data_IF_477481698336
#
_entry.id   IF_477481698336
#
_cell.length_a   1.000
_cell.length_b   1.000
_cell.length_c   1.000
_cell.angle_alpha   90.00
_cell.angle_beta   90.00
_cell.angle_gamma   90.00
#
_symmetry.space_group_name_H-M   'P 1'
#
loop_
_entity.id
_entity.type
_entity.pdbx_description
1 polymer ?
#
# COMPACT_ATOMS: atom_id res chain seq x y z
N UNK A 1 -16.74 -61.01 -24.54
CA UNK A 1 -15.94 -60.12 -23.34
C UNK A 1 -14.56 -61.11 -23.62
N UNK A 2 -14.07 -61.35 -24.58
CA UNK A 2 -12.66 -62.12 -24.14
C UNK A 2 -11.94 -62.18 -23.17
N UNK A 3 -11.23 -63.08 -22.90
CA UNK A 3 -10.76 -63.46 -21.18
C UNK A 3 -9.62 -62.37 -21.31
N UNK A 4 -9.20 -61.94 -22.08
CA UNK A 4 -7.56 -60.82 -22.52
C UNK A 4 -8.61 -59.68 -22.12
N UNK A 5 -9.37 -59.52 -22.69
CA UNK A 5 -10.28 -58.01 -22.25
C UNK A 5 -10.42 -58.06 -20.63
N UNK A 6 -10.83 -59.20 -19.99
CA UNK A 6 -11.38 -58.82 -18.73
C UNK A 6 -10.12 -58.99 -17.97
N UNK A 7 -8.81 -59.24 -18.35
CA UNK A 7 -7.93 -59.46 -17.65
C UNK A 7 -6.85 -58.10 -17.38
N UNK A 8 -7.09 -57.27 -19.26
CA UNK A 8 -6.78 -56.32 -19.03
C UNK A 8 -7.22 -55.54 -18.12
N UNK A 9 -8.61 -55.11 -17.96
CA UNK A 9 -9.45 -54.46 -17.22
C UNK A 9 -8.94 -54.23 -15.80
N UNK A 10 -8.62 -55.73 -15.72
CA UNK A 10 -8.24 -56.16 -14.14
C UNK A 10 -7.00 -55.24 -13.43
N UNK A 11 -6.10 -55.36 -14.52
CA UNK A 11 -4.68 -54.98 -14.35
C UNK A 11 -5.03 -53.74 -14.44
N UNK A 12 -5.27 -52.94 -15.25
CA UNK A 12 -5.53 -51.31 -15.33
C UNK A 12 -6.54 -51.07 -14.17
N UNK A 13 -7.53 -51.89 -13.26
CA UNK A 13 -7.92 -51.23 -12.25
C UNK A 13 -7.45 -51.35 -11.05
N UNK A 14 -6.50 -52.27 -10.91
CA UNK A 14 -5.42 -52.32 -9.67
C UNK A 14 -4.34 -51.50 -9.73
N UNK A 15 -3.92 -51.45 -10.76
CA UNK A 15 -2.61 -50.58 -10.90
C UNK A 15 -3.04 -49.10 -11.03
N UNK A 16 -4.14 -48.18 -11.72
CA UNK A 16 -4.71 -47.17 -11.50
C UNK A 16 -5.21 -46.38 -10.70
N UNK A 17 -5.87 -47.25 -10.31
CA UNK A 17 -7.17 -46.99 -8.78
C UNK A 17 -6.04 -46.53 -7.82
N UNK A 18 -5.40 -47.43 -7.19
CA UNK A 18 -4.47 -46.71 -6.14
C UNK A 18 -3.67 -45.16 -6.56
N UNK A 19 -3.00 -45.71 -7.47
CA UNK A 19 -1.71 -44.62 -8.04
C UNK A 19 -3.20 -43.49 -8.17
N UNK A 20 -4.34 -43.22 -8.85
CA UNK A 20 -5.00 -42.18 -8.88
C UNK A 20 -5.70 -41.38 -7.19
N UNK A 21 -6.05 -42.66 -6.21
CA UNK A 21 -6.11 -41.77 -4.89
C UNK A 21 -4.80 -41.66 -4.46
N UNK A 22 -3.66 -42.04 -4.84
CA UNK A 22 -2.37 -41.61 -3.90
C UNK A 22 -1.82 -40.02 -4.77
N UNK A 23 -2.32 -39.93 -5.44
CA UNK A 23 -2.47 -38.35 -7.09
C UNK A 23 -3.10 -37.87 -6.21
N UNK A 24 -4.50 -37.87 -5.90
CA UNK A 24 -5.54 -36.90 -5.64
C UNK A 24 -5.06 -36.58 -3.77
N UNK A 25 -4.61 -37.54 -3.10
CA UNK A 25 -4.35 -37.03 -1.73
C UNK A 25 -3.00 -36.75 -1.87
N UNK A 26 -1.94 -37.04 -2.37
CA UNK A 26 -0.54 -36.31 -2.38
C UNK A 26 -0.89 -34.35 -3.34
N UNK A 27 -1.98 -34.68 -4.54
CA UNK A 27 -2.34 -32.55 -4.78
C UNK A 27 -3.11 -32.21 -3.45
N UNK A 28 -3.99 -32.64 -2.78
CA UNK A 28 -4.44 -32.48 -2.04
C UNK A 28 -3.76 -31.70 -0.45
N UNK A 29 -2.68 -32.40 -0.42
CA UNK A 29 -1.63 -31.86 0.51
C UNK A 29 -1.02 -30.81 -0.14
N UNK A 30 -0.51 -31.33 -1.16
CA UNK A 30 0.81 -30.30 -1.53
C UNK A 30 0.07 -28.82 -1.95
N UNK A 31 -1.27 -28.81 -2.54
CA UNK A 31 -2.27 -27.63 -2.16
C UNK A 31 -2.65 -26.59 -0.93
N UNK A 32 -2.37 -27.58 0.08
CA UNK A 32 -2.70 -27.25 1.47
C UNK A 32 -1.63 -26.49 1.68
N UNK A 33 -0.66 -27.38 1.98
CA UNK A 33 0.64 -26.57 2.27
C UNK A 33 1.62 -25.77 1.71
N UNK A 34 0.97 -25.14 0.55
CA UNK A 34 1.84 -24.68 -0.48
C UNK A 34 0.65 -23.03 -0.19
N UNK A 35 -0.76 -23.22 -0.18
CA UNK A 35 -1.61 -22.40 0.25
C UNK A 35 -1.26 -21.51 1.70
N UNK A 36 -0.92 -22.75 2.41
CA UNK A 36 -0.84 -22.13 4.10
C UNK A 36 0.95 -20.85 4.24
N UNK A 37 2.08 -21.69 3.25
CA UNK A 37 3.05 -21.37 3.15
C UNK A 37 3.22 -20.18 2.28
N UNK A 38 2.56 -19.90 1.18
CA UNK A 38 2.19 -18.54 0.48
C UNK A 38 1.20 -17.49 1.56
N UNK A 39 0.15 -18.09 2.70
CA UNK A 39 -0.49 -17.20 3.13
C UNK A 39 0.93 -16.90 4.24
N UNK A 40 1.03 -17.48 4.50
CA UNK A 40 2.04 -17.23 5.98
C UNK A 40 3.45 -16.27 5.18
N UNK A 41 4.08 -16.41 4.01
CA UNK A 41 4.83 -15.28 3.59
C UNK A 41 4.05 -14.09 3.41
N UNK A 42 2.46 -13.89 3.15
CA UNK A 42 2.04 -12.74 2.29
C UNK A 42 1.65 -12.10 4.17
N UNK A 43 1.95 -12.63 5.02
CA UNK A 43 1.21 -11.93 6.19
C UNK A 43 2.68 -11.28 6.74
N UNK A 44 3.84 -12.09 6.64
CA UNK A 44 5.05 -11.74 7.03
C UNK A 44 5.46 -10.29 6.19
N UNK A 45 5.35 -10.52 4.58
CA UNK A 45 5.32 -9.08 3.86
C UNK A 45 4.38 -8.06 4.82
N UNK A 46 3.03 -8.44 4.73
CA UNK A 46 2.36 -7.32 5.47
C UNK A 46 2.78 -6.67 6.48
N UNK A 47 3.05 -7.57 7.66
CA UNK A 47 3.80 -7.19 9.07
C UNK A 47 4.92 -6.78 9.05
N UNK A 48 6.13 -6.72 8.25
CA UNK A 48 7.15 -5.86 7.77
C UNK A 48 6.15 -4.54 7.49
N UNK A 49 5.55 -4.32 6.58
CA UNK A 49 5.70 -3.50 5.49
C UNK A 49 4.63 -2.36 6.43
N UNK A 50 3.58 -2.94 7.29
CA UNK A 50 3.02 -2.06 8.21
C UNK A 50 3.59 -1.64 9.00
N UNK A 51 4.99 -2.09 10.00
CA UNK A 51 5.81 -1.17 10.47
C UNK A 51 6.80 -0.37 9.75
N UNK A 52 7.26 -0.50 8.87
CA UNK A 52 7.71 0.35 7.95
C UNK A 52 6.97 1.78 7.81
N UNK A 53 5.66 1.24 7.15
CA UNK A 53 4.88 2.74 7.40
C UNK A 53 4.77 3.22 8.74
N UNK A 54 4.78 2.86 9.63
CA UNK A 54 4.14 3.11 11.14
C UNK A 54 5.29 4.16 11.60
N UNK A 55 6.62 3.48 11.34
CA UNK A 55 8.06 4.09 11.80
C UNK A 55 7.85 5.40 10.79
N UNK A 56 8.25 5.01 9.97
CA UNK A 56 7.84 6.45 8.80
C UNK A 56 6.82 7.62 9.25
N UNK A 57 5.85 6.82 9.54
CA UNK A 57 5.01 8.18 9.93
C UNK A 57 5.58 8.98 11.50
N UNK A 58 6.08 8.08 12.35
CA UNK A 58 6.68 8.39 13.18
C UNK A 58 7.39 9.53 13.39
N UNK A 59 8.65 8.62 12.46
CA UNK A 59 9.46 9.58 12.02
C UNK A 59 9.21 11.09 11.24
N UNK A 60 8.58 10.66 10.55
CA UNK A 60 8.30 12.33 10.00
C UNK A 60 7.68 13.09 11.35
N UNK A 61 6.61 12.31 12.12
CA UNK A 61 5.96 13.26 12.95
C UNK A 61 6.95 14.05 14.02
N UNK A 62 8.46 13.23 14.57
CA UNK A 62 8.72 13.68 15.26
C UNK A 62 10.11 15.00 14.27
N UNK A 63 10.23 14.64 12.70
CA UNK A 63 10.76 16.04 12.34
C UNK A 63 9.94 17.23 12.14
N UNK A 64 8.86 17.08 11.97
CA UNK A 64 7.79 18.02 11.79
C UNK A 64 7.78 18.96 12.82
N UNK A 65 7.59 17.96 14.37
CA UNK A 65 7.73 18.75 16.16
C UNK A 65 9.19 19.43 15.99
N UNK A 66 9.99 18.94 15.70
CA UNK A 66 11.42 19.50 15.99
C UNK A 66 11.44 20.79 14.87
N UNK A 67 11.52 20.18 13.90
CA UNK A 67 11.58 21.63 12.90
C UNK A 67 10.21 23.26 13.50
N UNK A 68 8.96 22.53 14.04
CA UNK A 68 7.84 23.40 14.46
C UNK A 68 8.80 24.16 16.07
N UNK A 69 9.07 23.59 16.38
CA UNK A 69 9.86 24.04 17.99
C UNK A 69 10.91 25.05 17.60
N UNK A 70 12.09 24.83 16.32
CA UNK A 70 12.74 25.20 16.69
C UNK A 70 12.14 26.55 15.93
N UNK A 71 11.35 26.52 14.85
CA UNK A 71 10.99 27.90 14.65
C UNK A 71 9.70 29.01 15.41
N UNK A 72 9.45 27.77 16.57
CA UNK A 72 9.04 28.66 17.35
C UNK A 72 9.58 29.47 18.31
N UNK A 73 10.96 28.95 18.39
CA UNK A 73 11.66 29.63 19.38
C UNK A 73 12.69 31.01 18.47
N UNK A 74 12.79 30.49 17.30
CA UNK A 74 13.39 31.57 16.55
C UNK A 74 12.57 32.45 15.86
N UNK A 75 11.22 32.37 15.71
CA UNK A 75 10.41 33.28 15.51
C UNK A 75 9.66 34.04 16.29
N UNK A 76 10.00 34.18 17.87
CA UNK A 76 9.25 34.15 19.12
C UNK A 76 9.22 35.71 18.95
N UNK A 77 8.10 36.42 19.24
CA UNK A 77 7.85 37.60 19.09
C UNK A 77 8.28 38.70 17.67
N UNK A 78 8.53 37.85 16.98
CA UNK A 78 8.73 38.39 15.26
C UNK A 78 7.39 39.08 14.73
N UNK A 79 6.68 40.25 14.67
CA UNK A 79 5.69 40.89 13.62
C UNK A 79 5.62 40.42 12.28
N UNK A 80 4.81 40.55 11.52
CA UNK A 80 4.10 39.72 10.58
C UNK A 80 5.47 40.04 9.19
N UNK A 81 6.27 41.14 9.37
CA UNK A 81 7.20 41.96 8.38
C UNK A 81 8.04 41.19 8.72
N UNK A 82 8.80 40.93 9.72
CA UNK A 82 9.79 40.11 10.41
C UNK A 82 9.83 38.69 10.25
N UNK A 83 8.69 38.34 10.25
CA UNK A 83 8.32 36.93 9.93
C UNK A 83 8.91 36.39 8.58
N UNK A 84 8.86 36.83 7.72
CA UNK A 84 8.29 37.20 5.90
C UNK A 84 10.13 37.17 5.33
N UNK A 85 10.47 37.99 6.72
CA UNK A 85 12.22 38.54 6.38
C UNK A 85 12.74 37.62 6.99
N UNK A 86 12.81 36.62 7.75
CA UNK A 86 13.53 35.89 8.98
C UNK A 86 13.21 34.66 7.84
N UNK A 87 11.79 34.37 7.66
CA UNK A 87 11.86 33.27 6.66
C UNK A 87 12.44 33.31 5.53
N UNK A 88 12.35 34.14 4.71
CA UNK A 88 13.55 34.30 3.34
C UNK A 88 14.94 34.22 3.57
N UNK A 89 15.42 34.62 4.93
CA UNK A 89 16.97 34.48 5.71
C UNK A 89 16.81 32.54 5.59
N UNK A 90 15.73 32.43 6.01
CA UNK A 90 15.98 30.32 6.64
C UNK A 90 15.81 30.16 5.59
N UNK A 91 15.61 30.50 4.12
CA UNK A 91 15.45 29.87 3.10
C UNK A 91 16.45 28.57 2.33
N UNK A 92 17.43 28.84 2.63
CA UNK A 92 19.02 27.54 2.36
C UNK A 92 18.53 26.43 2.89
N UNK A 93 18.43 27.14 4.73
CA UNK A 93 18.05 25.56 5.57
C UNK A 93 16.70 24.68 5.17
N UNK A 94 15.82 25.60 4.88
CA UNK A 94 14.46 24.59 4.66
C UNK A 94 14.65 23.87 2.86
N UNK A 95 15.11 24.68 1.93
CA UNK A 95 16.06 23.55 1.10
C UNK A 95 16.95 22.51 1.01
N UNK A 96 17.91 22.71 1.62
CA UNK A 96 18.09 21.78 2.93
C UNK A 96 17.56 20.13 3.32
N UNK A 97 16.41 20.60 3.93
CA UNK A 97 15.90 20.32 5.26
C UNK A 97 14.55 19.35 4.02
N UNK A 98 14.06 20.13 3.39
CA UNK A 98 13.30 19.15 2.10
C UNK A 98 14.27 18.03 1.22
N UNK A 99 15.07 18.87 0.93
CA UNK A 99 15.83 17.93 -0.09
C UNK A 99 16.49 16.75 0.91
N UNK A 100 16.60 16.62 1.94
CA UNK A 100 17.27 15.81 2.96
C UNK A 100 16.50 14.90 3.40
N UNK A 101 14.69 15.45 3.11
CA UNK A 101 13.95 14.38 3.90
C UNK A 101 12.58 13.86 2.91
N UNK A 102 13.21 13.96 2.02
CA UNK A 102 12.40 14.28 0.56
C UNK A 102 10.78 14.60 0.37
N UNK A 103 10.91 16.32 1.60
CA UNK A 103 9.46 16.81 0.74
C UNK A 103 9.63 17.47 -0.46
N UNK A 104 8.61 17.56 -1.22
CA UNK A 104 8.43 18.48 -2.51
C UNK A 104 8.38 20.01 -1.91
N UNK A 105 7.45 20.48 -0.89
CA UNK A 105 7.93 21.77 -0.65
C UNK A 105 7.34 22.19 1.56
N UNK A 106 7.92 23.46 1.15
CA UNK A 106 7.80 23.53 2.82
C UNK A 106 7.57 25.14 2.78
N UNK A 107 6.00 25.32 3.44
CA UNK A 107 4.77 26.25 3.04
C UNK A 107 4.89 26.73 4.58
N UNK A 108 4.71 28.66 4.85
CA UNK A 108 4.65 28.77 6.13
C UNK A 108 3.36 29.97 5.69
N UNK A 109 2.13 29.74 6.43
CA UNK A 109 1.18 30.53 6.61
C UNK A 109 0.41 31.05 7.80
N UNK A 110 0.27 32.18 7.62
CA UNK A 110 -0.27 33.30 8.63
C UNK A 110 -1.56 32.74 9.24
N UNK A 111 -2.04 33.23 10.61
CA UNK A 111 -3.20 32.23 11.30
C UNK A 111 -4.57 32.92 10.29
N UNK A 112 -4.35 34.19 9.57
CA UNK A 112 -5.39 34.48 8.36
C UNK A 112 -5.97 33.72 7.54
N UNK A 113 -4.77 32.78 7.07
CA UNK A 113 -4.38 31.45 5.76
C UNK A 113 -3.41 32.04 4.96
N UNK A 114 -2.85 33.13 5.04
CA UNK A 114 -2.15 33.55 3.58
C UNK A 114 -0.84 33.16 3.77
N UNK A 115 -0.26 32.26 2.77
CA UNK A 115 0.63 31.56 2.56
C UNK A 115 2.05 32.19 2.21
N UNK A 116 2.67 33.33 2.85
CA UNK A 116 3.58 34.23 3.16
C UNK A 116 4.83 33.50 2.93
N UNK A 117 5.11 32.54 2.84
CA UNK A 117 5.90 31.79 2.37
C UNK A 117 6.31 30.21 1.63
N UNK A 118 7.02 30.30 0.47
CA UNK A 118 7.30 28.81 0.29
C UNK A 118 8.20 28.47 -0.36
N UNK A 119 9.18 27.44 -0.26
CA UNK A 119 10.42 27.27 -0.56
C UNK A 119 10.48 27.32 -2.46
N UNK A 120 9.60 26.69 -2.72
CA UNK A 120 9.60 26.61 -4.47
C UNK A 120 8.61 27.33 -4.97
N UNK A 121 7.85 28.08 -4.20
CA UNK A 121 6.67 29.06 -4.55
C UNK A 121 5.62 28.24 -5.93
N UNK A 122 5.38 27.57 -5.46
CA UNK A 122 4.52 27.20 -6.49
C UNK A 122 2.76 27.72 -6.57
N UNK A 123 1.60 27.31 -7.27
CA UNK A 123 0.34 28.14 -7.38
C UNK A 123 -0.07 28.38 -6.08
N UNK A 124 0.19 28.18 -5.05
CA UNK A 124 -0.39 28.52 -3.41
C UNK A 124 0.59 29.65 -2.88
N UNK A 125 1.54 29.63 -3.47
CA UNK A 125 2.40 31.28 -3.28
C UNK A 125 1.45 32.20 -2.72
N UNK A 126 1.41 33.19 -1.81
CA UNK A 126 0.45 34.41 -1.63
C UNK A 126 -1.09 34.28 -1.99
N UNK A 127 -1.27 33.11 -1.87
CA UNK A 127 -2.66 32.59 -1.79
C UNK A 127 -3.15 32.81 -0.17
N UNK A 128 -4.48 33.20 -0.15
CA UNK A 128 -5.56 33.22 0.80
C UNK A 128 -6.29 31.41 0.73
N UNK A 129 -5.84 31.13 1.80
CA UNK A 129 -6.24 29.51 2.08
C UNK A 129 -7.30 29.23 2.23
N UNK A 130 -8.04 30.39 3.11
CA UNK A 130 -9.21 30.40 3.67
C UNK A 130 -10.55 30.77 2.14
N UNK A 131 -10.00 31.61 1.27
CA UNK A 131 -10.91 32.16 0.30
C UNK A 131 -11.87 31.33 -0.34
N UNK A 132 -12.57 30.88 -0.84
CA UNK A 132 -13.62 30.00 -2.09
C UNK A 132 -13.02 29.60 -2.90
N UNK A 133 -11.75 29.84 -3.40
CA UNK A 133 -10.70 29.15 -4.59
C UNK A 133 -10.30 28.01 -3.76
N UNK A 134 -9.73 28.23 -2.63
CA UNK A 134 -8.61 27.47 -2.03
C UNK A 134 -9.02 26.49 -0.81
N UNK A 135 -9.64 26.96 -0.05
CA UNK A 135 -10.76 26.40 1.04
C UNK A 135 -11.14 24.91 0.54
N UNK A 136 -11.13 24.34 -0.73
CA UNK A 136 -12.12 22.98 -0.93
C UNK A 136 -10.68 22.29 -1.38
N UNK A 137 -9.66 22.98 -1.54
CA UNK A 137 -8.52 22.10 -1.72
C UNK A 137 -8.06 21.48 -0.88
N UNK A 138 -7.17 19.98 -0.69
CA UNK A 138 -6.55 19.42 0.33
C UNK A 138 -5.71 20.20 0.86
N UNK A 139 -4.71 21.14 0.47
CA UNK A 139 -4.30 21.99 0.96
C UNK A 139 -5.00 23.14 2.03
N UNK A 140 -6.03 23.76 1.18
CA UNK A 140 -6.79 24.38 2.37
C UNK A 140 -7.64 23.79 3.05
N UNK A 141 -7.93 22.64 3.58
CA UNK A 141 -8.57 21.46 4.08
C UNK A 141 -7.48 21.42 5.21
N UNK A 142 -6.68 21.05 5.30
CA UNK A 142 -5.16 20.58 5.89
C UNK A 142 -5.17 21.83 6.94
N UNK A 143 -4.83 23.60 6.09
CA UNK A 143 -4.57 23.99 6.45
C UNK A 143 -5.54 24.77 7.79
N UNK A 144 -7.03 24.59 7.06
CA UNK A 144 -8.39 25.02 7.99
C UNK A 144 -8.31 23.84 8.84
N UNK A 145 -7.79 22.84 8.95
CA UNK A 145 -7.62 21.82 10.58
C UNK A 145 -6.82 22.03 11.39
N UNK A 146 -5.42 22.88 10.77
CA UNK A 146 -4.04 23.41 11.44
C UNK A 146 -4.50 24.72 12.13
N UNK A 147 -5.47 25.65 11.89
CA UNK A 147 -5.66 26.73 12.29
C UNK A 147 -7.04 26.32 13.65
N UNK A 148 -7.80 25.52 12.91
CA UNK A 148 -8.95 25.39 14.19
C UNK A 148 -8.13 24.61 15.45
N UNK A 149 -7.27 23.51 14.99
CA UNK A 149 -6.86 22.76 15.99
C UNK A 149 -5.07 22.84 15.97
N UNK A 150 -4.64 23.93 16.58
CA UNK A 150 -3.05 24.37 16.98
C UNK A 150 -2.18 23.00 17.54
N UNK A 151 -2.16 21.88 16.95
CA UNK A 151 -1.34 20.16 16.68
C UNK A 151 -0.58 19.49 15.67
N UNK A 152 0.25 19.22 15.75
CA UNK A 152 0.55 18.52 14.24
C UNK A 152 -0.52 17.56 14.00
N UNK A 153 -0.83 17.76 12.66
CA UNK A 153 -1.40 16.74 12.22
C UNK A 153 -0.74 16.54 10.56
N UNK A 154 -1.43 14.68 10.35
CA UNK A 154 -0.76 14.30 9.24
C UNK A 154 -1.83 14.08 8.47
N UNK A 155 -2.57 14.90 7.62
CA UNK A 155 -3.52 14.23 6.46
C UNK A 155 -3.10 13.03 6.12
N UNK A 156 -4.62 12.98 5.23
CA UNK A 156 -4.58 11.67 4.62
C UNK A 156 -3.82 11.98 2.78
N UNK A 157 -3.42 11.00 2.02
CA UNK A 157 -3.09 10.92 0.63
C UNK A 157 -4.21 11.76 0.00
N UNK A 158 -4.07 12.69 -0.78
CA UNK A 158 -5.09 12.90 -1.73
C UNK A 158 -4.55 13.07 -2.91
N UNK A 159 -5.51 13.04 -3.84
CA UNK A 159 -5.48 13.47 -5.19
C UNK A 159 -5.60 14.95 -5.21
N UNK A 160 -4.24 15.75 -5.49
CA UNK A 160 -4.46 17.16 -5.45
C UNK A 160 -4.45 17.96 -6.72
N UNK A 161 -5.37 18.84 -7.33
CA UNK A 161 -5.56 18.79 -9.03
C UNK A 161 -4.49 19.90 -9.01
N UNK A 162 -3.46 20.96 -8.02
CA UNK A 162 -2.55 21.67 -8.68
C UNK A 162 -1.33 21.14 -8.45
N UNK A 163 -1.28 19.74 -8.42
CA UNK A 163 -0.22 18.91 -7.97
C UNK A 163 -0.12 18.00 -9.34
N UNK A 164 0.06 17.43 -9.77
CA UNK A 164 0.73 16.26 -11.28
C UNK A 164 0.34 14.91 -10.66
N UNK A 165 0.37 14.82 -9.22
CA UNK A 165 0.61 13.25 -8.22
C UNK A 165 -0.12 13.52 -6.72
N UNK A 166 -0.24 12.58 -6.60
CA UNK A 166 -1.32 12.37 -5.34
C UNK A 166 -0.20 12.81 -3.95
N UNK A 167 -0.16 13.80 -3.09
CA UNK A 167 0.48 14.41 -1.82
C UNK A 167 -0.04 14.04 -0.78
N UNK A 168 0.42 14.25 0.39
CA UNK A 168 0.09 13.83 1.79
C UNK A 168 0.44 15.39 2.61
N UNK A 169 0.09 16.29 2.97
CA UNK A 169 -0.31 17.40 3.60
C UNK A 169 0.12 17.37 5.45
N UNK A 170 1.81 17.70 5.59
CA UNK A 170 1.79 17.50 7.19
C UNK A 170 2.10 19.05 7.95
N UNK A 171 0.91 19.37 8.67
CA UNK A 171 0.76 20.40 9.44
C UNK A 171 1.47 20.77 10.95
N UNK A 172 2.01 21.41 11.12
CA UNK A 172 2.47 21.86 12.53
C UNK A 172 2.15 23.54 13.39
N UNK A 173 1.51 23.56 14.12
CA UNK A 173 1.78 25.26 14.46
C UNK A 173 2.90 25.93 15.00
N UNK A 174 3.69 26.86 14.83
CA UNK A 174 4.40 27.81 15.22
C UNK A 174 4.49 28.60 16.04
N UNK A 175 4.39 28.84 17.42
CA UNK A 175 4.00 30.03 18.00
C UNK A 175 4.15 29.36 19.55
N UNK A 176 4.29 30.27 20.81
CA UNK A 176 4.50 30.45 21.96
C UNK A 176 2.79 30.47 22.99
N UNK A 177 3.10 29.78 23.76
CA UNK A 177 2.24 29.79 25.04
C UNK A 177 0.02 30.18 24.46
N UNK A 178 0.53 29.32 23.41
CA UNK A 178 -0.95 29.17 23.02
C UNK A 178 -1.23 30.61 22.24
N UNK A 179 -0.36 31.24 21.46
CA UNK A 179 -0.42 31.90 20.62
C UNK A 179 0.13 31.39 19.31
N UNK A 180 -0.92 31.31 18.22
CA UNK A 180 -0.16 30.97 16.70
C UNK A 180 0.14 31.94 15.91
N UNK A 181 1.46 31.56 15.81
CA UNK A 181 2.26 32.76 14.80
C UNK A 181 1.97 32.53 13.21
N UNK A 182 2.37 31.17 13.10
CA UNK A 182 2.01 30.62 11.84
C UNK A 182 2.07 28.89 12.05
N UNK A 183 1.88 28.83 10.69
CA UNK A 183 1.70 27.04 10.60
C UNK A 183 2.63 26.66 9.79
N UNK A 184 3.27 25.72 10.01
CA UNK A 184 4.17 25.10 9.01
C UNK A 184 3.68 24.07 8.53
N UNK A 185 3.51 23.56 7.02
CA UNK A 185 3.12 22.91 6.16
C UNK A 185 4.23 22.32 5.40
N UNK A 186 4.30 20.90 5.67
CA UNK A 186 5.06 20.00 4.62
C UNK A 186 4.51 19.39 3.90
N UNK A 187 4.95 19.50 2.44
CA UNK A 187 4.05 18.92 1.38
C UNK A 187 5.18 17.16 0.60
N UNK A 188 4.11 16.10 1.30
CA UNK A 188 5.14 14.73 0.84
C UNK A 188 4.32 14.15 -0.12
N UNK A 189 5.40 14.26 -1.83
CA UNK A 189 5.00 13.39 -2.38
C UNK A 189 4.75 11.66 -2.27
N UNK A 190 3.90 11.19 -2.90
CA UNK A 190 3.72 9.78 -3.38
C UNK A 190 4.92 9.08 -3.43
N UNK A 191 5.55 9.29 -4.10
CA UNK A 191 7.14 8.46 -4.49
C UNK A 191 7.95 7.97 -3.48
N UNK A 192 8.02 8.32 -2.18
CA UNK A 192 8.49 7.00 -1.65
C UNK A 192 7.25 6.16 -0.81
N UNK A 193 6.25 6.58 -0.69
CA UNK A 193 5.44 4.89 -0.35
C UNK A 193 5.05 4.17 -1.19
N UNK A 194 5.01 4.79 -2.66
CA UNK A 194 5.04 4.05 -3.58
C UNK A 194 6.56 2.85 -3.46
N UNK A 195 7.72 3.48 -4.14
CA UNK A 195 8.74 2.54 -3.60
C UNK A 195 8.76 1.20 -2.48
N UNK A 196 7.93 1.83 -1.31
CA UNK A 196 8.17 0.85 -0.22
C UNK A 196 6.61 -0.06 -0.78
N UNK A 197 5.72 0.40 -1.34
CA UNK A 197 4.82 -0.87 -1.64
C UNK A 197 5.26 -1.64 -3.12
N UNK A 198 6.04 -0.99 -4.12
CA UNK A 198 7.03 -1.42 -4.83
C UNK A 198 7.74 -2.29 -4.96
N UNK A 199 8.27 -3.03 -3.48
CA UNK A 199 9.24 -4.06 -3.70
C UNK A 199 8.54 -4.96 -3.27
N UNK A 200 8.82 -6.18 -4.55
CA UNK A 200 7.87 -7.17 -4.71
C UNK A 200 8.51 -8.85 -3.60
N UNK A 201 9.66 -8.52 -3.11
CA UNK A 201 10.86 -9.70 -2.40
C UNK A 201 9.80 -10.31 -2.02
N UNK A 202 9.71 -11.67 -2.61
CA UNK A 202 8.90 -12.78 -1.80
C UNK A 202 7.29 -12.64 -2.06
N UNK A 203 7.17 -12.18 -2.82
CA UNK A 203 5.93 -11.95 -3.63
C UNK A 203 5.39 -12.67 -5.20
N UNK A 204 6.61 -12.95 -5.68
CA UNK A 204 6.96 -13.12 -7.48
C UNK A 204 6.41 -11.75 -8.15
N UNK A 205 5.97 -13.01 -9.22
CA UNK A 205 5.64 -12.10 -10.63
C UNK A 205 4.25 -11.42 -10.36
N UNK A 206 3.49 -12.26 -9.68
CA UNK A 206 1.99 -11.54 -9.96
C UNK A 206 1.48 -11.45 -8.37
N UNK A 207 2.04 -11.20 -7.56
CA UNK A 207 2.04 -10.51 -6.31
C UNK A 207 2.54 -9.01 -6.65
N UNK A 208 1.57 -8.40 -5.38
CA UNK A 208 1.81 -7.15 -4.98
C UNK A 208 1.71 -6.70 -3.41
N UNK A 209 1.89 -5.65 -3.26
CA UNK A 209 1.13 -5.03 -2.29
C UNK A 209 0.51 -3.52 -2.62
N UNK A 210 -0.28 -2.62 -1.60
CA UNK A 210 -0.93 -1.77 -1.93
C UNK A 210 -1.97 -1.27 -0.54
N UNK A 211 -2.25 -0.13 -0.90
CA UNK A 211 -2.64 0.70 0.20
C UNK A 211 -4.41 1.15 0.10
N UNK A 212 -5.52 0.98 0.60
CA UNK A 212 -6.49 1.66 0.88
C UNK A 212 -6.84 2.47 2.07
N UNK A 213 -7.78 3.61 1.47
CA UNK A 213 -7.92 4.56 2.74
C UNK A 213 -9.42 4.02 3.29
N UNK A 214 -9.62 4.94 4.02
CA UNK A 214 -11.02 4.58 4.89
C UNK A 214 -12.29 5.26 3.37
N UNK A 215 -12.31 6.04 2.71
CA UNK A 215 -13.03 5.76 1.46
C UNK A 215 -12.71 4.79 0.17
N UNK A 216 -12.23 4.00 0.99
CA UNK A 216 -11.79 2.49 0.20
C UNK A 216 -11.36 2.96 -1.28
N UNK A 217 -10.69 4.28 -1.33
CA UNK A 217 -9.60 4.03 -2.63
C UNK A 217 -7.99 3.78 -2.48
N UNK A 218 -7.52 3.50 -3.40
CA UNK A 218 -5.80 3.77 -3.45
C UNK A 218 -5.44 4.66 -2.43
N UNK A 219 -3.87 4.47 -1.70
CA UNK A 219 -3.07 5.11 -1.28
C UNK A 219 -1.82 4.61 -2.01
N UNK A 220 -1.85 4.22 -2.80
CA UNK A 220 -0.48 3.51 -3.47
C UNK A 220 -0.68 3.38 -4.60
N UNK A 221 0.31 3.32 -5.88
CA UNK A 221 -0.23 3.15 -7.31
C UNK A 221 0.03 1.06 -7.47
N UNK A 222 -0.55 0.69 -8.21
CA UNK A 222 -0.25 -0.61 -8.67
C UNK A 222 0.84 -0.99 -9.16
N UNK A 223 1.77 -1.60 -8.94
CA UNK A 223 2.72 -2.08 -9.83
C UNK A 223 1.89 -3.09 -10.79
N UNK A 224 0.87 -3.66 -11.02
CA UNK A 224 0.10 -4.48 -11.79
C UNK A 224 -0.53 -3.80 -12.68
N UNK A 225 -1.06 -2.80 -12.26
CA UNK A 225 -1.82 -1.93 -13.09
C UNK A 225 -1.93 -0.66 -13.36
N UNK A 226 -1.14 -0.04 -13.62
CA UNK A 226 -0.83 1.54 -14.01
C UNK A 226 -2.11 2.05 -14.33
N UNK A 227 -2.98 2.05 -14.65
CA UNK A 227 -4.37 2.84 -14.76
C UNK A 227 -5.06 3.02 -12.94
N UNK A 228 -4.27 2.04 -11.90
CA UNK A 228 -5.18 2.26 -11.10
C UNK A 228 -3.60 2.67 -10.18
N UNK A 229 -4.13 4.14 -9.68
CA UNK A 229 -3.55 5.20 -8.74
C UNK A 229 -3.87 5.85 -7.90
N UNK A 230 -2.99 6.00 -7.14
CA UNK A 230 -3.59 6.70 -5.47
C UNK A 230 -4.52 7.60 -5.84
N UNK A 231 -5.51 7.60 -4.90
CA UNK A 231 -6.32 8.95 -5.01
C UNK A 231 -7.54 8.63 -5.84
N UNK A 232 -7.07 7.83 -6.63
CA UNK A 232 -7.84 7.78 -8.28
C UNK A 232 -9.29 6.79 -8.51
N UNK A 233 -9.67 6.68 -9.35
CA UNK A 233 -10.76 5.68 -9.91
C UNK A 233 -12.19 5.04 -8.35
N UNK A 234 -12.58 4.25 -8.72
CA UNK A 234 -13.45 3.50 -8.07
C UNK A 234 -13.12 3.04 -6.86
N UNK A 235 -14.06 3.29 -5.68
CA UNK A 235 -14.07 2.39 -4.40
C UNK A 235 -14.19 0.89 -4.84
N UNK A 236 -12.64 -0.01 -3.63
CA UNK A 236 -12.51 -0.76 -3.51
C UNK A 236 -12.89 -1.95 -2.39
N UNK A 237 -13.69 -2.86 -3.15
CA UNK A 237 -14.31 -3.74 -1.79
C UNK A 237 -13.82 -4.94 -1.30
N UNK A 238 -14.05 -5.63 -0.74
CA UNK A 238 -13.46 -6.96 -0.16
C UNK A 238 -13.26 -6.82 1.53
N UNK A 239 -13.28 -8.13 1.81
CA UNK A 239 -13.50 -8.50 3.30
C UNK A 239 -11.72 -8.36 3.68
N UNK A 240 -11.35 -8.40 3.17
CA UNK A 240 -9.80 -8.49 3.61
C UNK A 240 -9.57 -6.62 4.28
N UNK A 241 -10.35 -5.93 2.99
CA UNK A 241 -10.06 -4.49 3.28
C UNK A 241 -11.13 -4.44 4.15
N UNK A 242 -12.40 -4.66 4.58
CA UNK A 242 -12.85 -3.93 5.33
C UNK A 242 -12.77 -4.47 6.75
N UNK A 243 -12.09 -5.97 7.04
CA UNK A 243 -11.60 -5.97 8.11
C UNK A 243 -10.16 -5.29 8.76
N UNK A 244 -9.59 -4.92 7.55
CA UNK A 244 -8.34 -3.83 7.99
C UNK A 244 -8.61 -2.37 8.25
N UNK A 245 -9.58 -2.02 7.69
CA UNK A 245 -9.92 -0.36 7.92
C UNK A 245 -10.72 -0.87 9.49
N UNK A 246 -11.25 -2.04 10.24
CA UNK A 246 -11.60 -2.25 11.30
C UNK A 246 -10.77 -2.25 12.25
N UNK A 247 -9.34 -2.31 12.03
CA UNK A 247 -8.31 -2.78 12.88
C UNK A 247 -8.14 -4.13 12.87
N UNK A 248 -7.80 -5.12 12.19
CA UNK A 248 -7.64 -6.51 11.78
C UNK A 248 -7.04 -6.79 11.13
N UNK A 249 -5.72 -7.57 11.60
CA UNK A 249 -5.17 -8.40 10.60
C UNK A 249 -5.52 -9.73 10.15
N UNK A 250 -5.37 -10.24 8.76
CA UNK A 250 -5.88 -11.84 8.92
C UNK A 250 -4.90 -11.83 7.50
N UNK A 251 -5.69 -13.15 7.28
CA UNK A 251 -4.91 -13.87 5.74
C UNK A 251 -6.59 -14.49 5.06
N UNK A 252 -6.64 -14.19 4.04
CA UNK A 252 -7.90 -15.03 3.23
C UNK A 252 -7.76 -15.04 1.86
N UNK A 253 -8.70 -15.94 1.15
CA UNK A 253 -9.02 -16.12 -0.45
C UNK A 253 -10.30 -15.58 -1.14
N UNK A 254 -9.87 -14.03 -1.52
CA UNK A 254 -11.14 -13.48 -2.46
C UNK A 254 -10.86 -12.99 -4.09
N UNK A 255 -11.28 -11.97 -4.61
CA UNK A 255 -11.29 -11.85 -6.18
C UNK A 255 -10.20 -10.48 -5.36
N UNK A 256 -8.99 -10.47 -6.57
CA UNK A 256 -7.77 -9.63 -6.51
C UNK A 256 -8.24 -8.34 -7.18
N UNK A 257 -7.22 -7.79 -7.28
CA UNK A 257 -7.57 -6.19 -8.03
C UNK A 257 -7.53 -6.68 -9.18
N UNK A 258 -7.55 -7.59 -9.72
CA UNK A 258 -7.70 -7.89 -11.39
C UNK A 258 -9.28 -8.54 -11.35
N UNK A 259 -9.91 -9.04 -10.14
CA UNK A 259 -11.10 -9.48 -10.20
C UNK A 259 -11.16 -11.47 -10.57
N UNK A 260 -9.83 -12.09 -10.55
CA UNK A 260 -9.19 -13.16 -10.22
C UNK A 260 -9.35 -13.66 -8.71
N UNK A 261 -9.28 -14.73 -8.66
CA UNK A 261 -9.40 -15.34 -7.08
C UNK A 261 -7.59 -14.99 -6.62
N UNK A 262 -7.55 -14.68 -5.45
CA UNK A 262 -6.03 -14.02 -5.23
C UNK A 262 -5.96 -14.56 -3.52
N UNK A 263 -4.87 -14.87 -3.01
CA UNK A 263 -4.61 -15.56 -1.67
C UNK A 263 -4.08 -13.88 -1.14
N UNK A 264 -4.59 -13.22 0.29
CA UNK A 264 -4.58 -12.20 0.75
C UNK A 264 -3.94 -12.01 2.16
N UNK A 265 -3.34 -11.70 2.48
CA UNK A 265 -2.55 -10.66 3.93
C UNK A 265 -3.04 -9.75 4.23
N UNK A 266 -3.97 -9.05 5.06
CA UNK A 266 -3.55 -7.91 5.07
C UNK A 266 -3.47 -7.22 6.69
N UNK A 267 -3.32 -6.03 6.81
CA UNK A 267 -3.38 -5.49 8.47
C UNK A 267 -3.36 -3.89 8.27
N UNK A 268 -3.96 -3.35 9.23
CA UNK A 268 -4.46 -1.96 9.38
C UNK A 268 -3.04 -1.37 9.63
N UNK A 269 -3.07 0.23 9.00
CA UNK A 269 -2.03 0.50 9.55
C UNK A 269 -2.72 2.15 9.58
N UNK A 270 -2.10 2.42 10.73
CA UNK A 270 -2.67 3.67 11.49
C UNK A 270 -2.15 4.92 12.00
N UNK A 271 -2.28 6.19 11.69
CA UNK A 271 -1.13 7.43 11.52
C UNK A 271 -2.25 8.36 12.15
N UNK A 272 -1.21 9.57 13.09
CA UNK A 272 -2.86 10.48 13.27
C UNK A 272 -4.34 10.39 13.53
N UNK A 273 -4.25 9.56 13.65
CA UNK A 273 -6.52 9.31 13.84
C UNK A 273 -6.81 8.37 12.47
N UNK A 274 -6.03 8.78 11.43
CA UNK A 274 -6.06 7.89 10.47
C UNK A 274 -5.83 6.45 10.07
N UNK A 275 -6.60 5.44 9.43
CA UNK A 275 -6.58 4.18 8.99
C UNK A 275 -6.60 3.75 7.98
N UNK A 276 -5.55 3.00 7.41
CA UNK A 276 -5.92 2.67 6.50
C UNK A 276 -5.63 0.71 6.13
N UNK A 277 -5.89 0.47 5.12
CA UNK A 277 -6.08 -1.28 5.13
C UNK A 277 -5.11 -1.47 3.78
N UNK A 278 -3.90 -2.07 4.69
CA UNK A 278 -2.14 -2.62 3.79
C UNK A 278 -3.04 -3.68 3.39
N UNK A 279 -3.11 -4.32 2.44
CA UNK A 279 -2.80 -5.81 1.11
C UNK A 279 -1.57 -5.94 0.61
N UNK A 280 -1.51 -7.41 0.80
CA UNK A 280 -0.36 -8.24 0.40
C UNK A 280 -0.96 -8.91 -0.50
N UNK A 281 -0.84 -9.29 -1.77
CA UNK A 281 -1.85 -10.19 -2.40
C UNK A 281 -1.11 -10.73 -3.38
N UNK A 282 -0.91 -12.22 -3.70
CA UNK A 282 -0.53 -13.20 -4.85
C UNK A 282 -1.69 -13.55 -5.74
N UNK A 283 -1.71 -13.81 -6.98
CA UNK A 283 -2.72 -14.76 -7.56
C UNK A 283 -2.62 -16.23 -7.38
N UNK A 284 -3.96 -16.50 -7.39
CA UNK A 284 -4.13 -17.85 -7.00
C UNK A 284 -3.51 -19.00 -8.18
N UNK A 285 -4.02 -18.36 -9.40
CA UNK A 285 -2.98 -19.23 -10.24
C UNK A 285 -1.09 -19.30 -10.42
N UNK A 286 -0.75 -18.12 -10.08
CA UNK A 286 0.57 -18.34 -9.81
C UNK A 286 1.23 -19.05 -8.33
N UNK A 287 0.30 -19.37 -7.59
CA UNK A 287 0.77 -19.60 -6.25
C UNK A 287 0.55 -21.25 -6.34
N UNK A 288 -0.53 -21.89 -7.27
CA UNK A 288 -0.85 -23.11 -7.67
C UNK A 288 0.08 -23.38 -8.54
N UNK A 289 0.92 -22.57 -9.13
CA UNK A 289 1.59 -22.90 -10.72
C UNK A 289 2.22 -24.40 -10.43
N UNK A 290 3.49 -24.79 -9.44
CA UNK A 290 4.07 -25.87 -9.40
C UNK A 290 3.47 -27.06 -8.95
N UNK A 291 2.33 -26.85 -8.16
CA UNK A 291 1.67 -28.08 -8.03
C UNK A 291 0.52 -28.48 -9.01
N UNK A 292 0.21 -27.40 -9.88
CA UNK A 292 -0.15 -27.71 -11.34
C UNK A 292 1.09 -28.85 -12.39
N UNK A 293 2.01 -28.25 -12.18
CA UNK A 293 2.62 -28.26 -12.86
C UNK A 293 3.18 -30.56 -13.09
N UNK A 294 3.35 -30.43 -11.46
CA UNK A 294 3.64 -31.72 -10.83
C UNK A 294 2.60 -32.65 -11.56
N UNK A 295 1.37 -32.04 -11.41
CA UNK A 295 -0.25 -32.81 -11.83
C UNK A 295 -0.11 -33.57 -13.37
N UNK A 296 0.83 -32.56 -14.03
CA UNK A 296 0.67 -32.58 -15.53
C UNK A 296 1.71 -33.67 -15.72
N UNK A 297 2.79 -34.39 -14.85
CA UNK A 297 3.63 -34.85 -14.78
C UNK A 297 3.21 -36.04 -14.21
N UNK A 298 1.81 -36.38 -13.03
CA UNK A 298 1.49 -37.65 -13.05
C UNK A 298 0.46 -38.11 -13.97
N UNK A 299 -0.28 -36.98 -14.82
CA UNK A 299 -1.13 -37.26 -15.52
C UNK A 299 -0.55 -38.05 -16.68
N UNK A 300 0.63 -37.72 -17.63
CA UNK A 300 1.55 -38.41 -18.47
C UNK A 300 1.82 -39.55 -18.19
N UNK A 301 2.34 -39.71 -16.75
CA UNK A 301 3.09 -41.17 -16.52
C UNK A 301 1.98 -41.73 -16.43
N UNK A 302 0.54 -41.39 -15.87
CA UNK A 302 -0.47 -42.26 -15.93
C UNK A 302 -1.36 -42.82 -17.47
N UNK A 303 -1.02 -41.76 -18.52
CA UNK A 303 -1.40 -42.35 -20.03
C UNK A 303 0.09 -43.21 -20.44
N UNK A 304 0.71 -43.15 -19.96
CA UNK A 304 1.91 -44.07 -20.77
C UNK A 304 2.18 -45.09 -19.93
N UNK A 305 1.73 -45.47 -18.62
CA UNK A 305 1.15 -46.66 -18.08
C UNK A 305 0.48 -47.38 -18.65
N UNK A 306 -1.05 -46.64 -19.03
CA UNK A 306 -2.17 -46.97 -19.95
C UNK A 306 -1.52 -47.66 -21.23
N UNK A 307 -1.47 -46.34 -21.32
CA UNK A 307 -0.78 -47.25 -23.55
C UNK A 307 0.45 -48.63 -23.46
N UNK A 308 1.34 -48.24 -22.39
CA UNK A 308 2.36 -49.52 -22.05
C UNK A 308 1.52 -51.31 -22.17
N UNK A 309 0.51 -50.65 -20.94
CA UNK A 309 -0.37 -52.17 -20.38
C UNK A 309 -1.18 -52.71 -21.99
N UNK A 310 -1.52 -51.66 -22.44
CA UNK A 310 -2.54 -51.99 -23.70
C UNK A 310 -1.51 -52.47 -25.06
N UNK A 311 -0.55 -52.45 -24.61
CA UNK A 311 0.57 -52.76 -25.88
C UNK A 311 0.80 -54.32 -25.83
N UNK A 312 0.73 -54.13 -24.34
CA UNK A 312 1.64 -55.49 -24.03
C UNK A 312 0.45 -56.81 -24.21
N UNK A 313 -0.51 -56.43 -23.53
CA UNK A 313 -1.62 -57.05 -23.95
C UNK A 313 -2.12 -57.53 -25.70
N UNK A 314 -1.52 -56.89 -26.55
CA UNK A 314 -1.84 -57.13 -27.68
C UNK A 314 -0.97 -57.83 -28.40
N UNK A 315 0.58 -57.62 -27.75
CA UNK A 315 1.45 -58.17 -27.85
C UNK A 315 1.55 -60.10 -27.60
N UNK A 316 1.00 -60.14 -26.60
CA UNK A 316 0.65 -61.47 -25.53
C UNK A 316 -0.76 -62.61 -26.32
#
# INVERSE_FOLDING_TARGET
MSLRFKLAITYLLVGLVPVAVMAATVYSQASNALRDQTLNTLQAVASIKQRQLQDGWAQRRNQLDTLSRTLSNSYLGLDAVALVSASSYDKPTFEHFIEAYGYRDLKLVSPDGLVFFSVNRGPAYQALLTDSEWADTPLGGAVAQGLSDPRIHIGDLVSDPLSADSVQYLVAPIGADGLLQALLVLELPIGPLNELMHERQGLGDKGETYLVGNDRRLRSDSVRFPDRRAGEGQALGGLAIEQAIAGQSGRLSESGLDGATALKAFAPVEFDGQRWALIAEVDSEQAFAPVRALMWQVLLLGVFTVAAVLLATVLV
#
